data_IF_374531330036
#
_entry.id   IF_374531330036
#
_cell.length_a   1.000
_cell.length_b   1.000
_cell.length_c   1.000
_cell.angle_alpha   90.00
_cell.angle_beta   90.00
_cell.angle_gamma   90.00
#
_symmetry.space_group_name_H-M   'P 1'
#
loop_
_entity.id
_entity.type
_entity.pdbx_description
1 polymer ?
#
# COMPACT_ATOMS: atom_id res chain seq x y z
N UNK A 1 2.95 -14.57 9.49
CA UNK A 1 2.10 -13.72 9.76
C UNK A 1 2.12 -12.19 9.24
N UNK A 2 3.16 -11.51 9.86
CA UNK A 2 3.48 -10.08 9.36
C UNK A 2 3.63 -10.14 7.26
N UNK A 3 4.66 -10.89 7.21
CA UNK A 3 5.44 -11.31 6.19
C UNK A 3 4.23 -12.07 5.02
N UNK A 4 3.27 -12.68 5.69
CA UNK A 4 2.18 -13.58 4.48
C UNK A 4 1.01 -12.44 4.34
N UNK A 5 1.00 -11.40 5.37
CA UNK A 5 -0.07 -10.05 4.85
C UNK A 5 0.67 -9.01 4.57
N UNK A 6 1.59 -8.84 4.40
CA UNK A 6 2.58 -8.14 3.32
C UNK A 6 2.59 -8.52 1.92
N UNK A 7 3.03 -10.16 1.98
CA UNK A 7 2.73 -10.82 0.57
C UNK A 7 1.22 -10.87 0.00
N UNK A 8 0.23 -10.79 0.83
CA UNK A 8 -1.18 -11.17 0.41
C UNK A 8 -1.68 -9.68 0.23
N UNK A 9 -1.25 -8.26 0.59
CA UNK A 9 -1.00 -6.92 -0.06
C UNK A 9 -0.02 -6.68 -1.40
N UNK A 10 1.01 -7.44 -1.57
CA UNK A 10 1.25 -7.81 -3.03
C UNK A 10 2.58 -7.42 -2.57
N UNK A 11 2.98 -7.06 -1.68
CA UNK A 11 4.82 -7.14 -1.28
C UNK A 11 5.53 -8.14 -1.15
N UNK A 12 5.79 -9.03 -1.96
CA UNK A 12 6.83 -9.75 -2.15
C UNK A 12 8.39 -9.38 -1.90
N UNK A 13 8.80 -9.64 -0.31
CA UNK A 13 10.32 -9.42 0.10
C UNK A 13 11.43 -10.42 -0.31
N UNK A 14 10.92 -11.39 -0.94
CA UNK A 14 12.32 -12.31 -1.43
C UNK A 14 12.44 -11.55 -2.97
N UNK A 15 11.61 -10.64 -3.34
CA UNK A 15 12.34 -9.70 -4.37
C UNK A 15 13.06 -8.56 -4.16
N UNK A 16 13.32 -7.93 -2.52
CA UNK A 16 13.83 -6.91 -2.44
C UNK A 16 15.09 -7.59 -2.17
N UNK A 17 16.04 -6.20 -2.35
CA UNK A 17 17.55 -6.03 -2.13
C UNK A 17 17.93 -6.28 -0.75
N UNK A 18 19.10 -6.66 0.09
CA UNK A 18 19.41 -6.74 0.95
C UNK A 18 19.44 -5.29 1.60
N UNK A 19 19.69 -3.98 0.87
CA UNK A 19 19.30 -2.88 1.36
C UNK A 19 18.28 -2.34 1.74
N UNK A 20 17.13 -2.56 0.80
CA UNK A 20 15.46 -2.92 0.36
C UNK A 20 15.18 -3.01 2.16
N UNK A 21 15.62 -4.65 2.37
CA UNK A 21 15.13 -5.00 3.41
C UNK A 21 15.96 -4.47 4.88
N UNK A 22 16.77 -3.90 4.58
CA UNK A 22 17.21 -3.64 6.05
C UNK A 22 16.24 -2.24 6.14
N UNK A 23 15.90 -1.28 5.56
CA UNK A 23 15.18 -0.19 5.53
C UNK A 23 13.92 -0.68 5.77
N UNK A 24 13.10 -1.34 4.90
CA UNK A 24 11.82 -2.02 5.46
C UNK A 24 11.92 -2.65 6.80
N UNK A 25 12.75 -3.12 7.60
CA UNK A 25 13.28 -3.99 8.59
C UNK A 25 13.12 -2.69 9.62
N UNK A 26 13.80 -1.48 9.18
CA UNK A 26 13.74 -0.62 10.60
C UNK A 26 12.85 0.54 10.73
N UNK A 27 12.14 0.25 9.80
CA UNK A 27 10.19 1.26 9.52
C UNK A 27 9.01 0.32 10.22
N UNK A 28 9.64 -1.02 9.73
CA UNK A 28 8.75 -2.25 10.77
C UNK A 28 9.05 -2.26 12.41
N UNK A 29 10.11 -1.75 12.71
CA UNK A 29 10.43 -1.51 14.15
C UNK A 29 9.99 -0.59 14.78
N UNK A 30 10.40 0.61 14.27
CA UNK A 30 9.55 1.96 14.27
C UNK A 30 7.83 1.82 14.62
N UNK A 31 7.18 1.08 13.48
CA UNK A 31 5.97 0.84 13.83
C UNK A 31 5.17 -0.03 14.70
N UNK A 32 6.00 -1.00 15.13
CA UNK A 32 5.37 -2.19 16.17
C UNK A 32 6.20 -1.44 16.94
N UNK A 33 6.56 -0.74 17.75
CA UNK A 33 6.45 0.35 18.90
C UNK A 33 5.19 1.44 18.95
N UNK A 34 4.91 1.23 17.92
CA UNK A 34 3.24 2.25 18.39
C UNK A 34 2.23 1.47 18.02
N UNK A 35 2.21 0.79 17.38
CA UNK A 35 0.91 -0.33 17.02
C UNK A 35 1.38 -1.76 17.48
N UNK A 36 0.24 -2.14 18.25
CA UNK A 36 0.47 -3.91 18.44
C UNK A 36 -0.36 -4.72 17.72
N UNK A 37 -1.35 -4.10 16.65
CA UNK A 37 -2.41 -4.67 15.84
C UNK A 37 -1.75 -5.50 14.60
N UNK A 38 -1.14 -6.95 14.11
CA UNK A 38 -0.31 -7.44 13.29
C UNK A 38 -0.83 -6.77 12.05
N UNK A 39 -1.78 -6.68 11.70
CA UNK A 39 -2.72 -6.74 10.08
C UNK A 39 -2.71 -5.07 10.23
N UNK A 40 -2.64 -3.84 11.05
CA UNK A 40 -2.64 -2.40 10.98
C UNK A 40 -0.89 -2.49 10.98
N UNK A 41 0.22 -2.71 11.54
CA UNK A 41 1.64 -2.97 11.14
C UNK A 41 1.76 -3.02 9.26
N UNK A 42 1.00 -4.37 8.85
CA UNK A 42 1.49 -4.91 7.87
C UNK A 42 0.82 -3.71 6.87
N UNK A 43 -0.26 -3.65 6.82
CA UNK A 43 -1.20 -2.48 6.19
C UNK A 43 -0.25 -0.95 6.33
N UNK A 44 0.58 -0.55 7.69
CA UNK A 44 1.41 1.08 7.36
C UNK A 44 2.61 0.25 6.99
N UNK A 45 3.16 -0.54 6.96
CA UNK A 45 4.38 -1.17 5.91
C UNK A 45 4.33 -1.07 4.88
N UNK A 46 3.00 -1.51 4.03
CA UNK A 46 2.81 -1.83 2.89
C UNK A 46 2.47 -0.27 2.55
N UNK A 47 1.86 0.59 2.89
CA UNK A 47 1.38 1.93 2.37
C UNK A 47 2.42 2.84 2.23
N UNK A 48 3.06 2.78 3.64
CA UNK A 48 5.08 3.00 3.84
C UNK A 48 5.87 2.82 2.34
N UNK A 49 5.83 1.71 2.08
CA UNK A 49 6.51 1.08 0.95
C UNK A 49 6.02 1.88 0.12
N UNK A 50 5.04 1.83 -0.90
CA UNK A 50 4.40 2.84 -1.83
C UNK A 50 4.47 4.15 -1.81
N UNK A 51 3.92 4.78 -0.81
CA UNK A 51 3.99 5.92 -0.34
C UNK A 51 4.88 6.95 -0.11
N UNK A 52 6.28 6.45 0.53
CA UNK A 52 7.21 7.33 1.57
C UNK A 52 8.31 6.65 1.38
N UNK A 53 8.85 5.07 0.89
CA UNK A 53 10.34 4.61 1.25
C UNK A 53 11.14 4.86 0.24
N UNK A 54 10.78 5.89 -1.13
CA UNK A 54 11.68 6.07 -2.23
C UNK A 54 11.94 4.74 -2.68
N UNK A 55 11.58 3.44 -2.36
CA UNK A 55 12.42 2.22 -2.81
C UNK A 55 10.86 1.72 -3.86
N UNK A 56 9.43 2.18 -4.05
CA UNK A 56 9.03 1.65 -5.27
C UNK A 56 9.00 2.76 -6.52
N UNK A 57 9.14 1.32 -6.75
CA UNK A 57 9.54 1.94 -8.41
C UNK A 57 8.11 2.15 -9.13
N UNK A 58 7.71 3.32 -9.80
CA UNK A 58 6.50 3.18 -10.56
C UNK A 58 5.88 1.81 -11.82
N UNK A 59 7.17 1.65 -12.05
CA UNK A 59 7.49 0.07 -13.01
C UNK A 59 6.42 -0.70 -12.36
N UNK A 60 6.65 -0.93 -11.13
CA UNK A 60 5.80 -2.23 -9.97
C UNK A 60 4.24 -1.75 -10.59
N UNK A 61 4.32 -0.91 -10.72
CA UNK A 61 2.55 -0.43 -10.90
C UNK A 61 1.94 -0.96 -12.27
N UNK A 62 2.98 -1.66 -13.12
CA UNK A 62 2.95 -1.72 -15.08
C UNK A 62 1.46 -2.72 -14.74
N UNK A 63 1.55 -3.59 -13.31
CA UNK A 63 0.16 -4.71 -13.60
C UNK A 63 -0.73 -4.09 -13.21
N UNK A 64 -1.74 -4.04 -14.24
CA UNK A 64 -3.14 -3.16 -13.82
C UNK A 64 -3.79 -3.92 -12.45
N UNK A 65 -4.38 -3.09 -12.01
CA UNK A 65 -4.88 -3.30 -10.59
C UNK A 65 -4.23 -3.80 -9.23
N UNK A 66 -2.70 -3.85 -9.54
CA UNK A 66 -2.15 -4.91 -8.47
C UNK A 66 -2.16 -3.52 -7.06
N UNK A 67 -2.18 -2.29 -7.16
CA UNK A 67 -2.90 -1.08 -6.14
C UNK A 67 -4.44 -1.21 -5.07
N UNK A 68 -5.00 -1.68 -6.42
CA UNK A 68 -6.74 -1.94 -6.19
C UNK A 68 -6.91 -2.90 -5.93
N UNK A 69 -6.23 -4.33 -5.76
CA UNK A 69 -5.96 -5.58 -5.31
C UNK A 69 -5.97 -5.68 -3.49
N UNK A 70 -4.96 -4.42 -3.24
CA UNK A 70 -4.00 -4.43 -2.29
C UNK A 70 -5.29 -3.60 -1.18
N UNK A 71 -5.99 -2.73 -1.74
CA UNK A 71 -6.95 -1.38 -1.52
C UNK A 71 -7.97 -2.52 -1.00
N UNK A 72 -8.59 -3.59 -1.95
CA UNK A 72 -10.09 -4.09 -1.53
C UNK A 72 -9.04 -5.27 -0.56
N UNK A 73 -7.91 -5.98 -0.44
CA UNK A 73 -7.83 -7.04 0.44
C UNK A 73 -7.44 -6.19 1.81
N UNK A 74 -7.52 -4.97 1.77
CA UNK A 74 -7.58 -4.65 3.14
C UNK A 74 -8.76 -4.03 3.77
N UNK A 75 -9.43 -3.99 2.88
CA UNK A 75 -10.94 -3.99 2.68
C UNK A 75 -11.88 -5.18 3.41
N UNK A 76 -11.40 -6.28 3.05
CA UNK A 76 -11.40 -7.57 3.10
C UNK A 76 -11.23 -8.18 4.56
N UNK A 77 -10.40 -7.68 4.91
CA UNK A 77 -9.37 -7.58 6.71
C UNK A 77 -10.47 -6.86 7.61
N UNK A 78 -11.34 -5.59 6.99
CA UNK A 78 -11.98 -4.93 8.47
C UNK A 78 -13.37 -5.78 8.42
N UNK A 79 -13.81 -6.68 7.12
CA UNK A 79 -15.09 -7.29 7.60
C UNK A 79 -14.86 -8.39 8.38
N UNK A 80 -13.46 -9.09 8.73
CA UNK A 80 -13.53 -9.87 9.44
C UNK A 80 -12.30 -9.17 10.50
N UNK A 81 -12.39 -8.26 11.22
CA UNK A 81 -11.68 -7.29 12.17
C UNK A 81 -11.99 -5.67 11.80
N UNK A 82 -13.46 -5.25 12.44
CA UNK A 82 -13.67 -4.03 12.45
C UNK A 82 -12.60 -3.05 12.77
N UNK A 83 -12.05 -3.23 13.57
CA UNK A 83 -10.96 -2.63 14.87
C UNK A 83 -9.89 -1.91 13.82
N UNK A 84 -9.79 -2.57 12.47
CA UNK A 84 -8.88 -2.42 10.96
C UNK A 84 -8.99 -0.93 11.03
N UNK A 85 -10.42 -0.68 10.68
CA UNK A 85 -11.26 0.27 9.62
C UNK A 85 -10.66 1.69 9.26
N UNK A 86 -10.47 2.26 10.87
CA UNK A 86 -9.71 3.87 10.96
C UNK A 86 -8.63 3.58 10.01
N UNK A 87 -7.43 2.79 10.41
CA UNK A 87 -6.46 2.49 9.64
C UNK A 87 -6.20 2.41 8.03
N UNK A 88 -7.41 1.52 7.65
CA UNK A 88 -7.35 1.33 6.04
C UNK A 88 -7.89 2.18 5.75
N UNK A 89 -8.68 3.21 5.75
CA UNK A 89 -9.44 4.24 5.39
C UNK A 89 -8.64 5.29 5.44
N UNK A 90 -7.70 5.63 6.70
CA UNK A 90 -5.94 6.35 6.35
C UNK A 90 -5.11 6.31 5.34
N UNK A 91 -5.13 4.68 5.58
CA UNK A 91 -3.72 4.60 4.57
C UNK A 91 -4.02 4.18 2.81
N UNK A 92 -5.68 3.73 2.62
CA UNK A 92 -6.36 3.65 1.63
C UNK A 92 -5.88 5.45 0.59
N UNK A 93 -6.26 5.95 1.75
CA UNK A 93 -6.43 7.68 0.60
C UNK A 93 -5.09 7.92 0.82
N UNK A 94 -4.27 7.77 1.50
CA UNK A 94 -2.42 8.21 0.83
C UNK A 94 -2.37 7.29 -0.06
N UNK A 95 -2.57 6.07 -0.14
CA UNK A 95 -2.19 5.59 -1.59
C UNK A 95 -2.78 5.98 -2.78
N UNK A 96 -4.82 6.47 -2.78
CA UNK A 96 -4.94 7.22 -3.78
C UNK A 96 -4.10 8.79 -3.83
N UNK A 97 -3.85 9.67 -2.66
CA UNK A 97 -3.11 10.72 -3.16
C UNK A 97 -1.81 10.66 -3.57
N UNK A 98 -1.15 9.77 -3.52
CA UNK A 98 -0.01 9.58 -3.80
C UNK A 98 -0.06 8.79 -5.57
N UNK A 99 -1.04 8.19 -5.72
CA UNK A 99 -1.12 8.11 -7.48
C UNK A 99 -1.65 8.86 -8.11
N UNK A 100 -2.69 10.00 -7.45
CA UNK A 100 -3.26 11.63 -8.22
C UNK A 100 -1.94 11.88 -8.32
N UNK A 101 -1.02 12.39 -7.51
CA UNK A 101 0.13 12.82 -7.59
C UNK A 101 1.45 12.80 -8.44
N UNK A 102 1.74 11.23 -9.16
CA UNK A 102 2.28 10.64 -9.81
C UNK A 102 1.15 10.84 -10.96
N UNK A 103 0.59 10.43 -11.64
CA UNK A 103 -0.36 10.91 -12.36
C UNK A 103 -0.36 12.50 -12.88
N UNK A 104 -0.68 13.22 -12.18
CA UNK A 104 -0.01 15.03 -12.04
C UNK A 104 1.36 14.85 -13.09
N UNK A 105 2.02 14.45 -12.39
CA UNK A 105 3.59 14.65 -12.41
C UNK A 105 3.60 13.84 -14.16
N UNK A 106 2.77 12.89 -14.39
CA UNK A 106 2.85 12.38 -15.48
C UNK A 106 2.81 12.97 -16.73
N UNK A 107 1.35 14.24 -16.23
CA UNK A 107 1.03 15.17 -17.42
C UNK A 107 0.13 13.70 -18.05
N UNK A 108 -0.27 12.76 -17.40
CA UNK A 108 -1.26 11.90 -17.93
C UNK A 108 -2.79 12.75 -18.16
N UNK A 109 -3.62 12.16 -19.27
CA UNK A 109 -4.75 13.07 -19.57
C UNK A 109 -5.64 12.87 -18.49
N UNK A 110 -6.80 14.12 -18.49
CA UNK A 110 -7.54 14.11 -16.83
C UNK A 110 -8.26 12.78 -16.89
N UNK A 111 -9.06 12.44 -18.13
CA UNK A 111 -10.21 11.51 -17.95
C UNK A 111 -9.66 10.50 -17.52
N UNK A 112 -7.84 9.77 -18.16
CA UNK A 112 -7.15 8.49 -17.57
C UNK A 112 -7.15 8.51 -16.36
N UNK A 113 -7.11 9.38 -15.44
CA UNK A 113 -6.74 9.97 -14.51
C UNK A 113 -8.01 9.65 -13.65
N UNK A 114 -9.05 10.22 -14.22
CA UNK A 114 -10.89 10.06 -13.41
C UNK A 114 -11.25 8.51 -13.30
N UNK A 115 -10.69 7.63 -14.53
CA UNK A 115 -11.03 6.49 -14.83
C UNK A 115 -10.31 5.33 -14.16
N UNK A 116 -9.07 6.29 -13.62
CA UNK A 116 -7.94 5.46 -12.67
C UNK A 116 -8.52 5.32 -10.98
N UNK A 117 -8.95 6.10 -10.73
CA UNK A 117 -9.66 6.91 -9.77
C UNK A 117 -11.12 6.28 -9.47
N UNK A 118 -12.15 6.08 -10.92
CA UNK A 118 -13.24 5.43 -10.06
C UNK A 118 -12.98 4.12 -9.84
N UNK A 119 -11.79 3.32 -10.73
CA UNK A 119 -11.40 2.10 -10.49
C UNK A 119 -11.20 1.66 -9.21
N UNK A 120 -10.32 2.41 -8.67
CA UNK A 120 -9.33 2.39 -7.12
C UNK A 120 -10.49 2.40 -6.01
N UNK A 121 -11.81 3.46 -6.04
CA UNK A 121 -12.46 3.64 -5.41
C UNK A 121 -13.42 2.31 -5.55
N UNK A 122 -13.98 1.79 -6.59
CA UNK A 122 -15.03 1.11 -6.73
C UNK A 122 -14.37 -0.77 -6.49
N UNK A 123 -13.08 -0.45 -6.54
CA UNK A 123 -12.49 -1.77 -5.94
C UNK A 123 -12.36 -1.80 -4.55
#
# INVERSE_FOLDING_TARGET
>A
MVSEDLLELGLDLDRLSEDHLRRLWAEFKSIRSQETHMRSIAIRIFVWYIVESKLFSSSAMRRSGAVGRSIATMRAWTASDPALEPVVVREAEAIKLFLYQIFENAAAPRGTILEAQTRLLQA
#
